data_IF_329245220125
#
_entry.id   IF_329245220125
#
_cell.length_a   1.000
_cell.length_b   1.000
_cell.length_c   1.000
_cell.angle_alpha   90.00
_cell.angle_beta   90.00
_cell.angle_gamma   90.00
#
_symmetry.space_group_name_H-M   'P 1'
#
loop_
_entity.id
_entity.type
_entity.pdbx_description
1 polymer ?
#
# COMPACT_ATOMS: atom_id res chain seq x y z
N UNK A 1 -14.00 5.39 3.52
CA UNK A 1 -12.97 6.42 4.22
C UNK A 1 -12.39 6.52 2.79
N UNK A 2 -12.09 7.99 2.48
CA UNK A 2 -11.28 8.36 1.25
C UNK A 2 -10.24 9.41 1.89
N UNK A 3 -8.97 8.97 1.52
CA UNK A 3 -7.91 9.72 1.76
C UNK A 3 -6.90 9.69 0.87
N UNK A 4 -6.37 11.04 0.73
CA UNK A 4 -4.56 11.47 0.02
C UNK A 4 -3.69 11.14 0.79
N UNK A 5 -2.99 10.11 0.51
CA UNK A 5 -1.68 10.23 1.02
C UNK A 5 -0.53 10.47 0.45
N UNK A 6 0.70 11.20 0.87
CA UNK A 6 1.73 11.50 -0.20
C UNK A 6 3.26 10.67 0.36
N UNK A 7 3.17 9.32 0.43
CA UNK A 7 4.61 8.75 0.64
C UNK A 7 5.66 8.35 -0.02
N UNK A 8 6.91 8.72 0.98
CA UNK A 8 7.82 8.92 0.20
C UNK A 8 8.75 6.97 0.56
N UNK A 9 8.94 6.55 -0.89
CA UNK A 9 9.44 5.07 -1.18
C UNK A 9 11.04 4.85 -0.26
N UNK A 10 10.81 3.73 0.44
CA UNK A 10 11.75 3.30 0.60
C UNK A 10 12.99 3.05 -0.29
N UNK A 11 14.17 3.71 0.25
CA UNK A 11 15.36 4.37 -0.75
C UNK A 11 16.01 2.95 -1.01
N UNK A 12 17.02 2.49 -2.43
CA UNK A 12 17.62 1.32 -2.28
C UNK A 12 18.51 1.25 -1.58
N UNK A 13 19.08 2.53 -1.01
CA UNK A 13 20.20 2.72 0.15
C UNK A 13 19.55 2.62 1.67
N UNK A 14 18.21 2.19 1.72
CA UNK A 14 17.78 2.48 3.25
C UNK A 14 18.30 0.96 3.96
N UNK A 15 18.97 1.13 5.12
CA UNK A 15 19.31 0.16 5.86
C UNK A 15 18.38 -0.96 6.56
N UNK A 16 17.28 -0.89 6.21
CA UNK A 16 15.96 -1.90 6.28
C UNK A 16 16.39 -3.00 5.44
N UNK A 17 16.86 -3.05 4.40
CA UNK A 17 17.02 -3.93 3.12
C UNK A 17 17.76 -5.06 3.22
N UNK A 18 19.16 -5.25 4.04
CA UNK A 18 19.76 -5.98 4.57
C UNK A 18 18.67 -6.99 5.32
N UNK A 19 18.34 -6.66 6.30
CA UNK A 19 16.88 -7.22 7.39
C UNK A 19 15.95 -7.94 6.11
N UNK A 20 15.27 -6.90 5.76
CA UNK A 20 13.99 -7.27 4.99
C UNK A 20 14.55 -8.97 4.12
N UNK A 21 15.32 -8.77 3.10
CA UNK A 21 16.34 -9.71 2.68
C UNK A 21 16.82 -11.37 2.96
N UNK A 22 17.51 -10.76 4.54
CA UNK A 22 18.37 -11.55 4.87
C UNK A 22 17.48 -13.11 5.45
N UNK A 23 15.92 -12.48 5.92
CA UNK A 23 15.28 -13.55 6.86
C UNK A 23 14.83 -14.88 5.56
N UNK A 24 14.62 -13.87 4.48
CA UNK A 24 13.54 -14.55 3.50
C UNK A 24 13.76 -14.77 1.99
N UNK A 25 13.42 -16.26 1.47
CA UNK A 25 13.99 -16.42 0.05
C UNK A 25 13.66 -15.68 -0.80
N UNK A 26 12.57 -15.48 -1.26
CA UNK A 26 11.81 -15.38 -2.11
C UNK A 26 11.54 -13.89 -2.85
N UNK A 27 12.37 -13.71 -3.56
CA UNK A 27 12.48 -12.61 -4.81
C UNK A 27 12.93 -13.30 -5.86
N UNK A 28 12.63 -13.06 -6.86
CA UNK A 28 12.99 -13.34 -8.27
C UNK A 28 13.30 -12.12 -8.63
N UNK A 29 12.88 -10.90 -7.64
CA UNK A 29 13.40 -9.18 -8.03
C UNK A 29 13.75 -8.57 -6.91
N UNK A 30 14.85 -8.27 -7.64
CA UNK A 30 16.14 -6.90 -6.71
C UNK A 30 14.99 -6.36 -5.85
N UNK A 31 15.96 -5.58 -5.57
CA UNK A 31 15.28 -4.85 -4.51
C UNK A 31 15.11 -3.50 -5.25
N UNK A 32 15.90 -3.15 -6.03
CA UNK A 32 15.64 -2.23 -6.94
C UNK A 32 14.01 -2.04 -7.78
N UNK A 33 13.90 -3.25 -8.26
CA UNK A 33 12.34 -3.56 -9.30
C UNK A 33 11.23 -3.77 -8.07
N UNK A 34 11.44 -4.25 -7.11
CA UNK A 34 10.25 -3.65 -6.01
C UNK A 34 9.89 -3.02 -5.90
N UNK A 35 10.97 -1.65 -5.39
CA UNK A 35 10.98 -0.16 -5.26
C UNK A 35 10.16 0.24 -6.92
N UNK A 36 10.85 -0.24 -8.04
CA UNK A 36 9.93 0.65 -9.16
C UNK A 36 8.55 0.07 -8.94
N UNK A 37 8.50 -1.44 -8.98
CA UNK A 37 7.06 -1.65 -9.42
C UNK A 37 5.86 -1.84 -8.14
N UNK A 38 6.26 -1.73 -7.06
CA UNK A 38 5.68 -1.66 -5.86
C UNK A 38 4.59 -0.46 -5.71
N UNK A 39 3.10 -0.23 -6.06
CA UNK A 39 2.53 1.15 -6.39
C UNK A 39 1.48 0.97 -4.99
N UNK A 40 1.64 0.44 -3.43
CA UNK A 40 1.36 0.07 -2.48
C UNK A 40 1.46 1.22 -1.72
N UNK A 41 1.08 1.10 -0.32
CA UNK A 41 1.17 2.20 0.84
C UNK A 41 2.44 2.32 1.77
N UNK A 42 3.07 1.50 1.88
CA UNK A 42 4.51 1.43 2.21
C UNK A 42 5.48 2.10 1.93
N UNK A 43 5.85 3.16 3.07
CA UNK A 43 6.73 3.98 2.75
C UNK A 43 6.83 5.14 4.09
N UNK A 44 7.37 6.12 3.88
CA UNK A 44 7.63 7.38 4.94
C UNK A 44 6.37 8.28 5.00
N UNK A 45 5.89 8.26 5.29
CA UNK A 45 3.99 9.47 5.31
C UNK A 45 4.94 10.29 5.46
N UNK A 46 4.84 11.57 4.51
CA UNK A 46 4.63 12.99 4.45
C UNK A 46 3.26 13.84 4.91
N UNK A 47 2.53 13.44 3.99
CA UNK A 47 1.42 14.13 4.57
C UNK A 47 0.14 12.88 4.24
N UNK A 48 -1.02 13.18 5.18
CA UNK A 48 -1.98 12.32 4.86
C UNK A 48 -3.03 13.87 4.79
N UNK A 49 -4.12 13.09 4.30
CA UNK A 49 -5.18 14.07 3.53
C UNK A 49 -6.89 13.53 3.78
N UNK A 50 -7.47 13.74 5.00
CA UNK A 50 -8.91 13.09 5.19
C UNK A 50 -9.86 14.38 3.97
N UNK A 51 -10.21 13.25 2.94
CA UNK A 51 -10.69 14.04 1.62
C UNK A 51 -12.42 14.57 2.51
N UNK A 52 -13.02 13.49 3.17
CA UNK A 52 -14.77 13.62 3.23
C UNK A 52 -14.49 14.59 4.70
N UNK A 53 -13.22 15.36 5.37
CA UNK A 53 -13.19 16.21 6.17
C UNK A 53 -12.92 17.76 6.03
N UNK A 54 -12.19 17.80 4.72
CA UNK A 54 -11.71 18.76 4.46
C UNK A 54 -11.86 19.11 3.10
N UNK A 55 -12.78 18.70 2.33
CA UNK A 55 -12.75 18.74 0.89
C UNK A 55 -12.51 20.39 0.26
N UNK A 56 -12.84 21.35 1.16
CA UNK A 56 -13.00 22.33 0.60
C UNK A 56 -11.48 23.00 0.31
N UNK A 57 -10.07 22.35 0.75
CA UNK A 57 -8.85 22.61 0.39
C UNK A 57 -8.59 21.54 0.19
N UNK A 58 -9.43 20.77 -1.12
CA UNK A 58 -8.23 19.60 -1.45
C UNK A 58 -7.77 19.57 -2.72
N UNK A 59 -8.17 20.89 -3.47
CA UNK A 59 -7.06 21.05 -4.76
C UNK A 59 -5.83 21.89 -4.19
N UNK A 60 -6.23 22.61 -3.10
CA UNK A 60 -4.77 23.10 -2.78
C UNK A 60 -3.72 22.56 -2.02
N UNK A 61 -4.27 21.69 -1.41
CA UNK A 61 -3.59 20.27 -0.92
C UNK A 61 -2.63 19.20 -1.92
N UNK A 62 -4.02 19.03 -3.21
CA UNK A 62 -3.25 18.24 -3.76
C UNK A 62 -1.67 19.23 -4.61
N UNK A 63 -2.16 20.41 -5.27
CA UNK A 63 -1.10 21.46 -5.65
C UNK A 63 0.52 21.11 -4.80
N UNK A 64 0.16 21.03 -3.27
CA UNK A 64 1.43 21.32 -2.72
C UNK A 64 2.28 20.20 -2.80
N UNK A 65 1.23 19.13 -2.50
CA UNK A 65 1.71 17.61 -2.67
C UNK A 65 2.46 17.53 -4.42
N UNK A 66 1.71 17.90 -5.59
CA UNK A 66 2.95 18.06 -6.52
C UNK A 66 3.83 18.54 -6.67
N UNK A 67 4.11 19.57 -5.62
CA UNK A 67 5.27 20.16 -5.77
C UNK A 67 6.53 19.54 -5.33
N UNK A 68 5.69 19.24 -3.76
CA UNK A 68 6.89 18.09 -3.01
C UNK A 68 7.25 17.02 -4.35
N UNK A 69 6.56 16.71 -4.74
CA UNK A 69 6.81 15.05 -5.86
C UNK A 69 8.11 15.25 -6.35
N UNK A 70 8.11 16.59 -7.12
CA UNK A 70 8.98 17.04 -8.00
C UNK A 70 10.31 16.86 -7.43
N UNK A 71 10.92 16.99 -5.85
CA UNK A 71 11.56 16.97 -5.02
C UNK A 71 12.22 15.16 -4.61
N UNK A 72 11.58 14.50 -4.82
CA UNK A 72 11.63 13.16 -4.08
C UNK A 72 11.00 11.94 -5.17
N UNK A 73 11.49 10.79 -4.95
CA UNK A 73 10.47 9.20 -5.17
C UNK A 73 9.65 9.26 -4.48
N UNK A 74 8.31 10.16 -4.48
CA UNK A 74 6.95 10.32 -3.55
C UNK A 74 6.30 9.39 -4.23
N UNK A 75 5.05 8.60 -4.04
CA UNK A 75 4.35 8.58 -4.75
C UNK A 75 2.61 9.24 -3.87
N UNK A 76 2.06 9.79 -4.55
CA UNK A 76 0.26 10.59 -4.19
C UNK A 76 -0.60 9.33 -4.86
N UNK A 77 -1.02 9.15 -3.50
CA UNK A 77 -2.33 7.72 -3.60
C UNK A 77 -3.64 8.38 -3.42
N UNK A 78 -4.45 8.12 -3.90
CA UNK A 78 -5.47 8.17 -3.21
C UNK A 78 -5.79 6.79 -2.62
N UNK A 79 -6.45 6.29 -1.44
CA UNK A 79 -6.67 5.43 -0.61
C UNK A 79 -8.12 5.32 0.00
N UNK A 80 -8.72 4.29 -1.19
CA UNK A 80 -10.21 4.10 -0.32
C UNK A 80 -10.72 3.32 0.35
N UNK A 81 -10.78 2.63 1.22
CA UNK A 81 -11.45 1.80 2.37
C UNK A 81 -12.92 1.75 2.26
N UNK A 82 -13.46 0.98 2.11
CA UNK A 82 -15.49 0.45 2.44
C UNK A 82 -15.79 0.00 0.82
N UNK A 83 -17.69 0.38 0.63
CA UNK A 83 -17.89 0.15 0.07
C UNK A 83 -18.02 1.73 -0.81
N UNK A 84 -16.96 2.82 -0.86
CA UNK A 84 -17.74 3.98 -1.05
C UNK A 84 -17.61 3.87 -2.83
N UNK A 85 -18.15 4.26 -3.53
CA UNK A 85 -18.30 4.53 -4.89
C UNK A 85 -17.26 5.62 -5.38
N UNK A 86 -16.24 4.96 -5.75
CA UNK A 86 -14.75 6.53 -6.36
C UNK A 86 -16.24 7.93 -6.90
N UNK A 87 -15.69 8.92 -6.94
CA UNK A 87 -15.81 10.14 -7.56
C UNK A 87 -15.68 10.16 -8.78
N UNK A 88 -16.19 10.41 -9.75
CA UNK A 88 -15.94 10.02 -11.37
C UNK A 88 -14.92 11.04 -11.60
N UNK A 89 -14.80 12.50 -10.71
CA UNK A 89 -14.16 13.14 -11.06
C UNK A 89 -12.38 12.93 -10.52
N UNK A 90 -12.12 11.58 -9.57
CA UNK A 90 -11.21 11.40 -9.59
C UNK A 90 -10.33 10.62 -10.90
N UNK A 91 -11.37 10.00 -11.42
CA UNK A 91 -11.00 9.00 -12.82
C UNK A 91 -10.20 9.76 -13.74
N UNK A 92 -10.65 10.75 -14.20
CA UNK A 92 -9.63 11.62 -14.43
C UNK A 92 -8.06 12.26 -14.07
N UNK A 93 -7.97 12.26 -12.89
CA UNK A 93 -6.95 12.66 -12.06
C UNK A 93 -5.66 11.23 -12.19
N UNK A 94 -6.54 10.45 -11.59
CA UNK A 94 -5.62 9.05 -11.17
C UNK A 94 -6.25 7.76 -11.41
N UNK A 95 -4.73 7.02 -11.75
CA UNK A 95 -5.71 5.55 -12.18
C UNK A 95 -5.27 4.39 -11.08
N UNK A 96 -6.63 3.83 -11.42
CA UNK A 96 -6.32 2.42 -9.79
C UNK A 96 -5.49 1.42 -10.57
N UNK A 97 -4.72 1.25 -9.92
CA UNK A 97 -3.29 0.39 -9.72
C UNK A 97 -3.94 -1.24 -9.04
N UNK A 98 -4.05 -1.14 -8.11
CA UNK A 98 -4.61 -2.25 -7.48
C UNK A 98 -5.42 -2.34 -5.88
N UNK A 99 -5.28 -3.38 -5.11
CA UNK A 99 -5.48 -3.57 -4.14
C UNK A 99 -4.24 -3.77 -3.01
N UNK A 100 -4.27 -2.50 -2.15
CA UNK A 100 -3.44 -2.95 -0.59
C UNK A 100 -4.06 -3.42 0.34
N UNK A 101 -3.27 -4.40 1.35
CA UNK A 101 -4.20 -4.30 2.75
C UNK A 101 -2.92 -4.18 3.86
N UNK A 102 -3.61 -3.63 4.73
CA UNK A 102 -3.23 -3.26 6.22
C UNK A 102 -3.61 -1.96 6.64
N UNK A 103 -2.79 -1.27 7.43
CA UNK A 103 -2.97 -0.09 8.06
C UNK A 103 -2.39 1.14 7.22
N UNK A 104 -3.64 2.18 7.10
CA UNK A 104 -3.47 3.33 6.42
C UNK A 104 -3.94 4.97 7.51
N UNK A 105 -3.37 5.26 8.81
CA UNK A 105 -3.40 5.95 9.34
C UNK A 105 -2.72 6.91 9.93
N UNK A 106 -2.89 8.32 10.29
CA UNK A 106 -2.16 9.42 10.41
C UNK A 106 -1.64 8.82 11.83
N UNK A 107 -2.33 8.06 13.17
CA UNK A 107 -1.72 8.26 14.52
C UNK A 107 -0.97 6.57 14.53
N UNK A 108 -0.72 6.08 12.61
CA UNK A 108 -0.19 5.13 13.32
C UNK A 108 1.35 5.05 11.79
N UNK A 109 1.99 3.65 11.96
CA UNK A 109 2.49 3.57 11.06
C UNK A 109 1.68 3.09 10.05
N UNK A 110 2.38 3.48 8.69
CA UNK A 110 1.67 2.76 7.36
C UNK A 110 2.02 1.57 7.21
N UNK A 111 1.30 0.18 7.08
CA UNK A 111 1.69 -0.93 7.08
C UNK A 111 1.08 -1.34 5.92
N UNK A 112 1.90 -1.85 4.81
CA UNK A 112 1.34 -2.98 4.31
C UNK A 112 1.80 -4.24 4.38
N UNK A 113 0.72 -5.20 4.72
CA UNK A 113 0.71 -6.92 4.30
C UNK A 113 1.16 -7.40 3.37
N UNK A 114 0.81 -6.62 2.27
CA UNK A 114 1.44 -7.34 0.84
C UNK A 114 3.21 -6.87 0.88
N UNK A 115 3.41 -5.97 1.23
CA UNK A 115 4.71 -6.04 1.38
C UNK A 115 5.68 -6.27 2.73
N UNK A 116 5.11 -6.63 3.65
CA UNK A 116 5.77 -7.18 4.46
C UNK A 116 5.77 -8.66 4.29
N UNK A 117 4.50 -9.28 4.42
CA UNK A 117 3.68 -10.64 4.51
C UNK A 117 3.45 -11.41 2.87
N UNK A 118 3.81 -10.53 2.25
CA UNK A 118 3.56 -11.49 0.81
C UNK A 118 5.26 -11.54 0.07
N UNK A 119 5.38 -10.22 -0.25
CA UNK A 119 6.63 -9.93 -0.84
C UNK A 119 7.86 -10.18 0.17
N UNK A 120 8.12 -10.06 1.39
CA UNK A 120 9.23 -9.74 1.98
C UNK A 120 8.55 -10.93 3.38
N UNK A 121 7.48 -11.82 3.03
CA UNK A 121 6.75 -12.71 4.24
C UNK A 121 7.38 -13.61 4.49
N UNK A 122 7.30 -14.75 5.47
CA UNK A 122 7.78 -15.74 5.86
C UNK A 122 7.34 -16.92 6.31
N UNK A 123 5.51 -16.73 5.94
CA UNK A 123 4.91 -18.01 5.97
C UNK A 123 4.60 -18.30 4.48
N UNK A 124 4.93 -19.32 3.88
CA UNK A 124 5.00 -19.94 2.10
C UNK A 124 3.33 -19.80 1.65
N UNK A 125 2.15 -19.79 3.14
CA UNK A 125 0.95 -19.76 2.79
C UNK A 125 0.32 -18.61 2.03
N UNK A 126 1.32 -17.18 2.87
CA UNK A 126 1.09 -15.95 2.03
C UNK A 126 1.77 -15.71 1.11
N UNK A 127 2.74 -16.01 1.32
CA UNK A 127 3.70 -15.86 0.36
C UNK A 127 3.22 -16.55 -1.14
N UNK A 128 2.59 -17.53 -1.35
CA UNK A 128 2.42 -18.28 -2.33
C UNK A 128 0.88 -17.11 -3.13
N UNK A 129 0.15 -16.10 -2.60
CA UNK A 129 -0.44 -14.71 -2.77
C UNK A 129 0.55 -14.02 -3.87
N UNK A 130 2.10 -14.17 -3.74
CA UNK A 130 3.01 -13.14 -4.64
C UNK A 130 2.32 -14.01 -6.64
N UNK A 131 2.15 -14.74 -6.73
CA UNK A 131 1.77 -15.18 -7.95
C UNK A 131 0.55 -14.90 -8.66
N UNK A 132 -0.13 -13.66 -7.54
CA UNK A 132 -1.61 -13.21 -7.84
C UNK A 132 -1.71 -11.91 -7.76
N UNK A 133 -0.74 -11.27 -7.63
CA UNK A 133 -0.44 -10.09 -7.67
C UNK A 133 -0.20 -9.42 -9.37
N UNK A 134 -0.34 -8.00 -9.62
CA UNK A 134 -0.27 -7.17 -10.76
C UNK A 134 0.85 -6.78 -11.21
N UNK A 135 1.38 -6.49 -12.27
CA UNK A 135 2.10 -5.42 -12.45
C UNK A 135 2.83 -4.27 -11.49
N UNK A 136 2.05 -3.75 -10.61
CA UNK A 136 2.10 -2.95 -9.47
C UNK A 136 2.68 -3.25 -7.87
N UNK A 137 3.12 -5.01 -8.34
CA UNK A 137 2.47 -5.83 -7.05
C UNK A 137 1.51 -5.44 -5.79
N UNK A 138 0.04 -5.31 -6.24
CA UNK A 138 -1.13 -5.56 -5.80
C UNK A 138 -1.62 -6.69 -6.09
N UNK A 139 -2.96 -6.57 -5.40
CA UNK A 139 -3.89 -7.51 -6.09
C UNK A 139 -5.21 -6.91 -7.14
N UNK A 140 -4.87 -7.66 -7.95
CA UNK A 140 -5.55 -7.11 -9.02
C UNK A 140 -7.29 -6.76 -8.62
N UNK A 141 -8.04 -7.90 -7.63
CA UNK A 141 -9.34 -7.51 -7.63
C UNK A 141 -9.29 -7.90 -6.17
N UNK A 142 -10.81 -6.94 -5.64
CA UNK A 142 -11.34 -7.64 -4.28
C UNK A 142 -11.37 -8.36 -3.88
N UNK A 143 -11.98 -9.63 -4.51
CA UNK A 143 -12.32 -10.79 -4.21
C UNK A 143 -10.62 -11.35 -4.19
N UNK A 144 -10.19 -11.45 -4.70
CA UNK A 144 -8.56 -12.02 -3.98
C UNK A 144 -8.24 -11.42 -2.67
N UNK A 145 -8.00 -10.28 -2.56
CA UNK A 145 -7.47 -9.48 -1.10
C UNK A 145 -8.61 -9.98 -0.31
N UNK A 146 -9.58 -9.88 -0.03
CA UNK A 146 -10.73 -10.53 0.12
C UNK A 146 -10.17 -12.45 0.87
N UNK A 147 -9.88 -13.16 0.18
CA UNK A 147 -9.32 -14.20 0.13
C UNK A 147 -7.87 -14.32 1.31
N UNK A 148 -7.27 -13.20 1.51
CA UNK A 148 -5.82 -12.97 1.54
C UNK A 148 -6.38 -12.61 3.10
N UNK A 149 -7.24 -11.62 3.13
CA UNK A 149 -7.60 -11.35 5.10
C UNK A 149 -8.39 -12.39 5.44
N UNK A 150 -9.02 -13.15 4.56
CA UNK A 150 -9.81 -14.85 5.19
C UNK A 150 -8.42 -15.69 5.78
N UNK A 151 -7.69 -16.00 4.66
CA UNK A 151 -6.33 -16.86 5.10
C UNK A 151 -5.35 -15.97 6.15
N UNK A 152 -5.28 -14.91 6.48
CA UNK A 152 -4.40 -14.23 7.54
C UNK A 152 -4.81 -14.38 8.98
N UNK A 153 -6.62 -13.93 8.63
CA UNK A 153 -7.45 -14.12 10.25
C UNK A 153 -7.37 -15.58 10.64
N UNK A 154 -7.52 -16.80 9.85
CA UNK A 154 -7.13 -17.92 10.20
C UNK A 154 -5.93 -18.45 10.43
N UNK A 155 -5.11 -17.64 10.06
CA UNK A 155 -3.48 -17.90 10.66
C UNK A 155 -3.15 -17.30 12.03
N UNK A 156 -4.07 -15.94 12.20
CA UNK A 156 -3.89 -14.85 13.40
C UNK A 156 -4.69 -16.24 14.49
N UNK A 157 -6.07 -16.59 14.22
CA UNK A 157 -6.94 -17.18 14.93
C UNK A 157 -5.97 -18.89 15.25
N UNK A 158 -4.92 -19.55 14.47
CA UNK A 158 -4.17 -20.52 15.05
C UNK A 158 -3.04 -20.17 15.83
N UNK A 159 -2.69 -19.45 16.67
CA UNK A 159 -1.46 -18.76 16.86
C UNK A 159 -0.18 -18.54 16.40
N UNK A 160 -0.53 -18.38 14.73
CA UNK A 160 0.90 -18.08 13.93
C UNK A 160 1.31 -16.81 14.20
N UNK A 161 2.12 -16.09 14.23
CA UNK A 161 3.17 -15.25 14.65
C UNK A 161 3.09 -13.78 13.28
N UNK A 162 1.51 -14.28 12.37
CA UNK A 162 1.34 -13.16 11.93
C UNK A 162 1.11 -11.66 12.05
N UNK A 163 1.15 -10.71 11.44
CA UNK A 163 1.24 -9.45 12.17
C UNK A 163 -0.87 -8.83 12.35
N UNK A 164 -0.83 -9.18 13.58
CA UNK A 164 -2.28 -9.13 14.04
C UNK A 164 -2.79 -7.75 15.49
N UNK A 165 -2.04 -6.93 15.63
CA UNK A 165 -2.16 -5.91 16.33
C UNK A 165 -2.92 -4.60 15.80
N UNK A 166 -2.98 -4.84 14.63
CA UNK A 166 -3.98 -3.60 13.79
C UNK A 166 -4.93 -4.88 12.97
N UNK A 167 -6.26 -4.26 12.78
CA UNK A 167 -7.30 -4.48 11.99
C UNK A 167 -6.93 -4.25 10.48
N UNK A 168 -6.73 -5.60 9.56
CA UNK A 168 -6.04 -5.48 7.75
C UNK A 168 -7.45 -5.16 7.23
N UNK A 169 -6.97 -3.76 6.92
CA UNK A 169 -8.30 -3.15 6.02
C UNK A 169 -7.51 -3.22 4.64
N UNK A 170 -8.91 -3.35 3.73
CA UNK A 170 -8.42 -3.59 2.27
C UNK A 170 -8.71 -1.75 1.79
N UNK A 171 -7.51 -1.77 0.89
CA UNK A 171 -7.28 -0.11 0.44
C UNK A 171 -8.03 -0.62 -1.21
N UNK A 172 -7.93 -0.08 -1.79
CA UNK A 172 -7.84 0.77 -3.39
C UNK A 172 -6.99 1.96 -3.24
N UNK A 173 -5.90 1.16 -4.63
CA UNK A 173 -4.89 2.23 -4.91
C UNK A 173 -5.57 2.86 -5.88
N UNK A 174 -5.11 4.06 -5.94
CA UNK A 174 -5.23 5.13 -6.81
C UNK A 174 -4.13 5.95 -7.22
N UNK A 175 -3.60 5.64 -8.02
CA UNK A 175 -1.80 6.94 -8.26
C UNK A 175 -2.58 7.64 -8.72
N UNK A 176 -2.14 9.07 -8.52
CA UNK A 176 -2.12 10.25 -8.98
C UNK A 176 -1.37 10.29 -10.48
N UNK A 177 -1.69 10.72 -11.68
CA UNK A 177 -1.66 11.00 -12.78
C UNK A 177 -0.12 12.05 -13.29
N UNK A 178 -0.33 13.00 -12.20
CA UNK A 178 0.99 13.95 -11.98
C UNK A 178 1.75 14.07 -11.79
#
# INVERSE_FOLDING_TARGET
>A
MHDLVLIEKIPPSSDCWPNLIRDKKILDLSVEEVINKYQGFEGELICLFKVEENRQELEKFINQCLELKKLSSCLLLHVISGSEVMPSSLREQAVFVGYDIGACDEEKTLYSSLFNEVLFGGYEELIAYKDLLNDNLLFPDKATAERYVDLHNKMSAQGKNVEDYMEMIIYEIWKYKG
#
